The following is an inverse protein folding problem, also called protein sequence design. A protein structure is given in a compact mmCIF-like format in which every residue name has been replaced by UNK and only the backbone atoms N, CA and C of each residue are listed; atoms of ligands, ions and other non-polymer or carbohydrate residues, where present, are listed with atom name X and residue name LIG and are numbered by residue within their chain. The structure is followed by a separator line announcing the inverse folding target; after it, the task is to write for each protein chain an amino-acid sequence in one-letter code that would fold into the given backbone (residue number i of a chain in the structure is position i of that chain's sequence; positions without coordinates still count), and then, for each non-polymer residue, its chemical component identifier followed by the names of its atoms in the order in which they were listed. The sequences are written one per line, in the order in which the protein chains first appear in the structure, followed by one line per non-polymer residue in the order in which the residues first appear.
data_IF_154495559292
#
_entry.id   IF_154495559292
#
_cell.length_a   1.000
_cell.length_b   1.000
_cell.length_c   1.000
_cell.angle_alpha   90.00
_cell.angle_beta   90.00
_cell.angle_gamma   90.00
#
_symmetry.space_group_name_H-M   'P 1'
#
loop_
_entity.id
_entity.type
_entity.pdbx_description
1 polymer ?
#
# COMPACT_ATOMS: atom_id res chain seq x y z
N UNK A 1 -29.94 16.25 -23.61
CA UNK A 1 -29.49 15.30 -22.50
C UNK A 1 -28.89 15.55 -21.57
N UNK A 2 -30.11 15.66 -20.57
CA UNK A 2 -29.89 16.56 -19.38
C UNK A 2 -28.90 15.54 -18.30
N UNK A 3 -28.39 16.63 -17.80
CA UNK A 3 -26.74 15.65 -17.21
C UNK A 3 -27.64 15.15 -15.93
N UNK A 4 -28.04 14.12 -15.59
CA UNK A 4 -28.07 13.83 -14.25
C UNK A 4 -26.95 14.41 -13.22
N UNK A 5 -27.79 15.26 -12.21
CA UNK A 5 -26.37 15.51 -10.99
C UNK A 5 -26.26 14.33 -10.80
N UNK A 6 -24.88 13.73 -10.55
CA UNK A 6 -24.27 12.79 -10.00
C UNK A 6 -24.46 13.13 -8.42
N UNK A 7 -24.78 12.42 -7.39
CA UNK A 7 -24.99 12.40 -6.01
C UNK A 7 -23.69 11.21 -5.28
N UNK A 8 -23.13 11.83 -4.06
CA UNK A 8 -22.44 10.84 -3.04
C UNK A 8 -23.08 9.69 -3.18
N UNK A 9 -24.13 9.27 -3.35
CA UNK A 9 -25.03 7.81 -3.08
C UNK A 9 -24.29 6.97 -4.33
N UNK A 10 -24.40 7.82 -5.79
CA UNK A 10 -24.13 7.39 -6.86
C UNK A 10 -22.26 6.70 -6.99
N UNK A 11 -21.54 7.71 -6.16
CA UNK A 11 -20.38 7.18 -6.39
C UNK A 11 -19.64 6.30 -5.43
N UNK A 12 -20.82 6.05 -4.25
CA UNK A 12 -20.61 5.44 -2.99
C UNK A 12 -20.79 3.74 -3.49
N UNK A 13 -21.90 3.68 -4.63
CA UNK A 13 -23.04 2.63 -5.09
C UNK A 13 -21.93 2.07 -5.91
N UNK A 14 -21.38 2.83 -6.89
CA UNK A 14 -20.29 2.36 -8.27
C UNK A 14 -19.20 1.78 -7.06
N UNK A 15 -18.50 2.51 -6.15
CA UNK A 15 -17.21 1.88 -5.45
C UNK A 15 -17.70 0.40 -4.41
N UNK A 16 -18.80 0.56 -4.23
CA UNK A 16 -19.56 -0.85 -3.51
C UNK A 16 -19.17 -2.11 -4.58
N UNK A 17 -19.77 -1.71 -5.17
CA UNK A 17 -20.58 -2.81 -6.64
C UNK A 17 -18.64 -3.50 -7.85
N UNK A 18 -17.92 -2.54 -7.72
CA UNK A 18 -16.48 -2.70 -8.14
C UNK A 18 -15.60 -3.42 -7.63
N UNK A 19 -15.81 -3.66 -5.83
CA UNK A 19 -14.37 -4.09 -5.18
C UNK A 19 -13.65 -3.31 -4.62
N UNK A 20 -13.46 -1.49 -5.25
CA UNK A 20 -12.68 -0.82 -4.26
C UNK A 20 -13.01 -0.95 -3.31
N UNK A 21 -14.35 -0.81 -2.30
CA UNK A 21 -14.08 -0.24 -1.28
C UNK A 21 -13.75 -1.67 -0.43
N UNK A 22 -13.61 -3.08 -0.93
CA UNK A 22 -12.88 -4.10 -0.41
C UNK A 22 -11.55 -4.38 -0.52
N UNK A 23 -10.99 -3.69 -1.87
CA UNK A 23 -9.30 -3.45 -2.23
C UNK A 23 -9.13 -2.48 -0.74
N UNK A 24 -9.31 -1.25 -0.37
CA UNK A 24 -9.16 -0.54 0.21
C UNK A 24 -9.13 -0.64 1.66
N UNK A 25 -10.17 -1.64 2.13
CA UNK A 25 -10.31 -2.23 3.40
C UNK A 25 -9.05 -3.60 3.68
N UNK A 26 -8.87 -3.96 2.31
CA UNK A 26 -7.45 -5.05 2.41
C UNK A 26 -6.34 -4.11 2.90
N UNK A 27 -5.94 -2.80 2.49
CA UNK A 27 -4.74 -1.99 1.73
C UNK A 27 -4.88 -1.69 3.32
N UNK A 28 -6.01 -1.42 4.12
CA UNK A 28 -5.70 -0.82 5.41
C UNK A 28 -4.97 -1.94 6.44
N UNK A 29 -6.35 -2.97 6.48
CA UNK A 29 -5.80 -4.64 7.11
C UNK A 29 -3.92 -4.95 7.33
N UNK A 30 -3.58 -4.79 6.03
CA UNK A 30 -2.24 -5.26 5.58
C UNK A 30 -1.25 -3.86 6.38
N UNK A 31 -1.44 -2.55 6.07
CA UNK A 31 -0.97 -1.97 6.75
C UNK A 31 -0.91 -2.08 8.15
N UNK A 32 -2.24 -2.42 8.76
CA UNK A 32 -2.11 -2.23 10.25
C UNK A 32 -1.52 -3.81 10.59
N UNK A 33 -1.43 -4.47 9.92
CA UNK A 33 -0.70 -6.04 10.31
C UNK A 33 0.67 -5.62 9.97
N UNK A 34 1.10 -4.76 9.14
CA UNK A 34 2.93 -4.35 9.10
C UNK A 34 3.46 -3.10 10.42
N UNK A 35 2.10 -2.89 11.15
CA UNK A 35 2.57 -1.21 11.86
C UNK A 35 3.29 -2.10 13.22
N UNK A 36 4.43 -1.68 13.52
CA UNK A 36 5.85 -2.61 14.06
C UNK A 36 5.32 -1.86 15.54
N UNK A 37 4.59 -0.65 15.75
CA UNK A 37 4.40 0.26 17.22
C UNK A 37 3.12 -0.53 17.48
N UNK A 38 2.16 -0.87 16.57
CA UNK A 38 1.07 -1.68 16.91
C UNK A 38 1.32 -2.78 17.88
N UNK A 39 1.89 -3.55 16.93
CA UNK A 39 2.41 -4.53 17.64
C UNK A 39 3.49 -4.70 18.73
N UNK A 40 4.77 -3.46 18.85
CA UNK A 40 5.05 -3.48 19.76
C UNK A 40 4.03 -2.98 21.25
N UNK A 41 2.94 -2.05 20.79
CA UNK A 41 2.71 -1.55 21.94
C UNK A 41 1.83 -2.80 22.70
N UNK A 42 1.13 -3.62 21.55
CA UNK A 42 0.11 -4.75 22.47
C UNK A 42 0.94 -5.96 23.29
N UNK A 43 2.51 -6.18 22.86
CA UNK A 43 3.54 -6.59 23.63
C UNK A 43 3.55 -6.17 24.91
N UNK A 44 3.80 -4.78 24.99
CA UNK A 44 4.13 -4.25 26.44
C UNK A 44 2.68 -4.65 27.05
N UNK A 45 1.69 -4.22 26.60
CA UNK A 45 0.14 -4.71 27.20
C UNK A 45 0.12 -6.18 27.79
N UNK A 46 0.52 -7.11 26.92
CA UNK A 46 0.76 -8.33 27.36
C UNK A 46 1.52 -8.07 28.62
N UNK A 47 2.73 -7.77 28.22
CA UNK A 47 3.91 -7.51 29.60
C UNK A 47 3.79 -7.40 31.06
N UNK A 48 2.43 -6.23 30.88
CA UNK A 48 1.96 -5.68 31.70
C UNK A 48 0.87 -5.96 32.41
N UNK A 49 0.30 -7.16 31.91
CA UNK A 49 -0.89 -7.67 31.81
C UNK A 49 -0.98 -7.93 33.66
N UNK A 50 -2.44 -7.79 34.07
CA UNK A 50 -2.53 -8.30 35.72
C UNK A 50 -2.74 -9.71 35.81
N UNK A 51 -3.77 -10.39 34.88
CA UNK A 51 -4.18 -11.94 34.12
C UNK A 51 -2.27 -12.37 34.52
N UNK A 52 -1.76 -12.69 33.49
CA UNK A 52 -0.12 -12.63 33.65
C UNK A 52 0.80 -12.58 34.91
N UNK A 53 0.60 -11.17 35.51
CA UNK A 53 1.28 -11.33 36.78
C UNK A 53 0.86 -11.02 37.89
N UNK A 54 -0.76 -11.88 37.93
CA UNK A 54 -1.29 -12.50 39.16
C UNK A 54 0.15 -13.49 39.71
N UNK A 55 -0.19 -14.05 41.17
CA UNK A 55 0.49 -15.20 41.76
C UNK A 55 -0.13 -16.01 41.70
N UNK A 56 -0.23 -17.37 41.21
CA UNK A 56 -0.83 -18.67 40.68
C UNK A 56 -1.37 -18.59 38.90
N UNK A 57 -1.20 -18.02 38.63
CA UNK A 57 -1.63 -17.47 37.02
C UNK A 57 -0.83 -18.98 36.02
N UNK A 58 0.19 -19.49 36.90
CA UNK A 58 1.13 -20.94 36.00
C UNK A 58 0.28 -22.12 36.61
N UNK A 59 -0.86 -21.97 37.37
CA UNK A 59 -1.59 -23.13 37.47
C UNK A 59 -2.75 -23.15 36.74
N UNK A 60 -3.43 -22.10 36.42
CA UNK A 60 -4.68 -22.03 35.19
C UNK A 60 -4.27 -22.53 34.05
N UNK A 61 -5.36 -23.27 33.62
CA UNK A 61 -4.74 -23.70 32.23
C UNK A 61 -4.41 -22.71 30.72
N UNK A 62 -3.71 -23.36 29.99
CA UNK A 62 -3.93 -22.40 28.84
C UNK A 62 -4.68 -21.13 28.30
N UNK A 63 -5.93 -22.23 28.64
CA UNK A 63 -7.75 -21.62 27.71
C UNK A 63 -7.58 -20.50 28.80
N UNK A 64 -7.97 -21.03 30.25
CA UNK A 64 -8.35 -20.07 31.03
C UNK A 64 -7.62 -18.72 31.18
N UNK A 65 -5.83 -19.03 30.46
CA UNK A 65 -5.34 -17.41 30.88
C UNK A 65 -5.22 -16.62 29.38
N UNK A 66 -5.51 -17.27 28.54
CA UNK A 66 -5.88 -16.72 27.11
C UNK A 66 -7.77 -16.19 27.47
N UNK A 67 -8.28 -16.47 27.83
CA UNK A 67 -9.66 -16.24 27.91
C UNK A 67 -9.67 -14.68 28.73
N UNK A 68 -9.15 -15.15 30.05
CA UNK A 68 -8.77 -13.77 30.87
C UNK A 68 -8.19 -12.80 30.39
N UNK A 69 -7.17 -12.87 29.73
CA UNK A 69 -5.96 -12.00 28.83
C UNK A 69 -6.40 -11.88 27.92
N UNK A 70 -7.07 -12.17 27.17
CA UNK A 70 -8.31 -11.36 26.03
C UNK A 70 -9.48 -10.59 26.92
N UNK A 71 -10.33 -10.84 27.87
CA UNK A 71 -11.25 -9.88 28.78
C UNK A 71 -10.18 -8.63 29.42
N UNK A 72 -9.40 -8.64 29.77
CA UNK A 72 -8.28 -7.77 30.04
C UNK A 72 -7.52 -6.63 28.51
N UNK A 73 -7.31 -7.40 28.15
CA UNK A 73 -6.82 -7.02 26.66
C UNK A 73 -7.45 -6.25 25.67
N UNK A 74 -8.37 -7.06 25.09
CA UNK A 74 -9.74 -6.71 23.63
C UNK A 74 -9.70 -5.07 23.86
N UNK A 75 -10.73 -4.52 24.66
CA UNK A 75 -10.81 -3.13 24.21
C UNK A 75 -9.69 -2.08 24.46
N UNK A 76 -8.25 -2.32 24.93
CA UNK A 76 -7.53 -1.86 25.22
C UNK A 76 -6.26 -1.30 23.69
N UNK A 77 -6.34 -3.02 23.25
CA UNK A 77 -5.99 -3.33 22.27
C UNK A 77 -6.75 -2.97 21.03
N UNK A 78 -7.83 -3.07 20.73
CA UNK A 78 -8.68 -2.44 19.77
C UNK A 78 -8.96 -0.95 19.46
N UNK A 79 -9.17 -0.11 20.62
CA UNK A 79 -8.93 0.68 20.79
C UNK A 79 -8.12 1.85 20.44
N UNK A 80 -7.14 0.89 20.44
CA UNK A 80 -5.67 1.59 20.05
C UNK A 80 -5.08 1.45 18.33
N UNK A 81 -6.00 0.17 17.93
CA UNK A 81 -5.91 -0.10 16.20
C UNK A 81 -6.80 0.88 15.27
N UNK A 82 -7.95 0.49 16.26
CA UNK A 82 -9.26 1.90 15.52
C UNK A 82 -8.63 3.11 15.37
N UNK A 83 -7.94 3.95 16.27
CA UNK A 83 -7.45 5.04 16.30
C UNK A 83 -6.18 5.45 15.33
N UNK A 84 -5.45 4.08 14.93
CA UNK A 84 -4.47 4.18 13.97
C UNK A 84 -5.25 3.68 12.23
N UNK A 85 -6.28 3.21 12.37
CA UNK A 85 -7.01 2.56 11.12
C UNK A 85 -7.70 3.98 10.89
N UNK A 86 -8.31 4.97 11.34
CA UNK A 86 -8.57 6.25 11.69
C UNK A 86 -7.68 7.23 11.02
N UNK A 87 -6.49 7.44 12.13
CA UNK A 87 -5.49 8.08 11.54
C UNK A 87 -4.75 8.15 9.72
N UNK A 88 -4.96 6.56 9.52
CA UNK A 88 -4.49 6.01 7.97
C UNK A 88 -5.65 6.65 7.24
N UNK A 89 -6.96 6.21 7.31
CA UNK A 89 -7.81 6.85 6.62
C UNK A 89 -7.91 8.01 6.40
N UNK A 90 -7.73 9.39 6.87
CA UNK A 90 -7.41 10.74 7.30
C UNK A 90 -6.11 11.32 6.98
N UNK A 91 -5.04 10.47 6.76
CA UNK A 91 -3.79 10.80 6.06
C UNK A 91 -3.94 11.85 4.93
N UNK A 92 -4.05 12.92 4.81
CA UNK A 92 -3.67 13.87 3.76
C UNK A 92 -2.20 13.08 2.75
N UNK A 93 -1.11 12.82 2.98
CA UNK A 93 -0.17 12.26 2.06
C UNK A 93 -0.21 10.50 2.19
N UNK A 94 -0.63 9.84 2.69
CA UNK A 94 -0.92 8.81 2.52
C UNK A 94 -2.33 7.58 1.94
N UNK A 95 -2.30 6.75 2.73
CA UNK A 95 -3.48 6.27 2.27
C UNK A 95 -5.06 7.22 2.25
N UNK A 96 -5.29 8.04 2.48
CA UNK A 96 -6.64 8.87 3.19
C UNK A 96 -6.44 9.92 1.76
N UNK A 97 -5.29 10.04 0.85
CA UNK A 97 -5.50 10.75 -0.38
C UNK A 97 -5.58 10.03 -1.33
N UNK A 98 -5.25 8.94 -1.34
CA UNK A 98 -5.24 7.18 -2.33
C UNK A 98 -7.24 7.30 -2.71
N UNK A 99 -7.71 7.38 -0.94
CA UNK A 99 -9.07 7.14 -1.45
C UNK A 99 -10.12 8.37 -1.68
N UNK A 100 -9.41 9.73 -1.64
CA UNK A 100 -9.79 10.72 -2.11
C UNK A 100 -9.71 10.81 -3.51
N UNK A 101 -8.56 10.56 -4.40
CA UNK A 101 -8.15 10.46 -5.49
C UNK A 101 -9.23 9.14 -6.35
N UNK A 102 -9.17 8.11 -6.04
CA UNK A 102 -10.41 6.88 -5.83
C UNK A 102 -11.97 7.51 -6.08
N UNK A 103 -12.22 8.55 -5.35
CA UNK A 103 -13.27 8.85 -4.86
C UNK A 103 -13.38 10.12 -6.04
N UNK A 104 -13.14 11.55 -6.36
CA UNK A 104 -12.46 11.58 -7.05
C UNK A 104 -13.14 11.54 -8.79
N UNK A 105 -11.82 10.39 -8.77
CA UNK A 105 -11.79 9.34 -9.98
C UNK A 105 -13.26 8.71 -10.72
N UNK A 106 -13.96 8.08 -9.27
CA UNK A 106 -15.10 7.56 -9.87
C UNK A 106 -16.01 8.71 -10.26
N UNK A 107 -15.87 9.97 -9.07
CA UNK A 107 -17.08 10.71 -9.67
C UNK A 107 -17.08 11.20 -10.85
N UNK A 108 -15.35 12.08 -11.42
CA UNK A 108 -15.47 12.46 -13.11
C UNK A 108 -15.93 11.18 -14.33
N UNK A 109 -15.56 10.07 -13.60
CA UNK A 109 -16.54 9.44 -14.72
C UNK A 109 -17.95 8.91 -15.15
N UNK A 110 -18.11 9.15 -13.63
CA UNK A 110 -19.90 9.32 -13.32
C UNK A 110 -20.55 10.57 -14.05
N UNK A 111 -19.99 12.08 -13.93
CA UNK A 111 -20.03 12.62 -15.03
C UNK A 111 -19.69 13.14 -16.43
N UNK A 112 -19.27 12.09 -16.49
CA UNK A 112 -18.53 12.21 -18.18
C UNK A 112 -17.47 13.32 -18.27
N UNK A 113 -16.64 13.50 -17.17
CA UNK A 113 -15.53 13.88 -17.00
C UNK A 113 -13.98 13.36 -17.20
N UNK A 114 -14.47 12.10 -18.14
CA UNK A 114 -13.29 10.94 -18.53
C UNK A 114 -12.57 12.24 -19.58
N UNK A 115 -11.10 12.67 -19.60
CA UNK A 115 -10.12 12.90 -20.28
C UNK A 115 -10.01 12.39 -21.81
N UNK A 116 -10.67 12.70 -23.28
CA UNK A 116 -10.52 11.71 -24.43
C UNK A 116 -8.89 10.92 -24.14
N UNK A 117 -9.39 9.50 -24.46
CA UNK A 117 -8.26 8.57 -24.57
C UNK A 117 -7.43 8.71 -26.05
N UNK A 118 -7.72 9.37 -26.87
CA UNK A 118 -7.60 9.81 -28.29
C UNK A 118 -7.38 11.33 -28.52
N UNK A 119 -6.45 11.78 -28.63
CA UNK A 119 -6.93 13.38 -29.47
C UNK A 119 -7.98 13.39 -30.62
N UNK A 120 -8.84 14.16 -30.71
CA UNK A 120 -9.83 14.52 -31.77
C UNK A 120 -8.73 14.22 -33.43
N UNK A 121 -8.91 12.82 -34.37
CA UNK A 121 -8.29 13.01 -34.86
C UNK A 121 -9.17 13.97 -35.98
N UNK A 122 -8.58 15.04 -36.26
CA UNK A 122 -9.09 15.75 -37.20
C UNK A 122 -8.36 15.46 -39.09
N UNK A 123 -9.37 14.60 -39.13
CA UNK A 123 -9.34 13.88 -40.53
C UNK A 123 -10.57 15.18 -41.33
N UNK A 124 -9.91 16.33 -41.69
CA UNK A 124 -10.18 17.28 -42.31
C UNK A 124 -8.81 18.19 -42.85
N UNK A 125 -8.45 17.45 -43.44
CA UNK A 125 -7.62 18.58 -44.43
C UNK A 125 -7.44 17.60 -46.03
N UNK A 126 -8.05 18.20 -47.15
CA UNK A 126 -7.56 17.66 -48.26
C UNK A 126 -6.48 18.95 -48.58
N UNK A 127 -5.56 17.73 -49.22
CA UNK A 127 -4.84 18.86 -50.41
C UNK A 127 -4.83 17.71 -51.70
N UNK A 128 -5.51 18.46 -52.56
CA UNK A 128 -4.95 17.74 -54.43
C UNK A 128 -3.43 18.47 -54.84
N UNK A 129 -2.42 17.73 -54.54
CA UNK A 129 -2.36 17.73 -55.99
C UNK A 129 -0.79 16.95 -55.70
N UNK A 130 -0.34 16.23 -56.80
CA UNK A 130 0.68 15.85 -57.24
C UNK A 130 2.33 16.07 -57.32
N UNK A 131 2.87 16.15 -56.60
CA UNK A 131 4.40 15.46 -58.50
C UNK A 131 5.11 14.83 -57.61
N UNK A 132 4.98 13.22 -58.27
CA UNK A 132 6.51 12.84 -58.36
C UNK A 132 8.13 12.66 -58.98
N UNK A 133 8.86 12.36 -57.99
CA UNK A 133 10.14 12.51 -58.68
C UNK A 133 10.69 11.69 -57.58
N UNK A 134 11.87 10.76 -57.83
CA UNK A 134 12.57 9.82 -57.08
C UNK A 134 13.53 9.56 -57.76
N UNK A 135 15.14 9.17 -57.24
CA UNK A 135 15.40 8.52 -56.13
C UNK A 135 17.13 9.05 -55.82
N UNK A 136 17.69 8.35 -54.82
CA UNK A 136 18.94 8.51 -54.93
C UNK A 136 19.47 9.31 -54.02
N UNK A 137 20.24 8.90 -52.62
CA UNK A 137 21.12 7.82 -52.29
C UNK A 137 21.65 7.39 -51.01
N UNK A 138 21.76 5.87 -50.82
CA UNK A 138 22.30 5.61 -49.70
C UNK A 138 23.25 6.39 -48.44
N UNK A 139 22.69 5.46 -47.30
CA UNK A 139 24.00 4.96 -46.26
C UNK A 139 23.41 4.37 -44.95
N UNK A 140 23.13 3.06 -44.67
CA UNK A 140 24.17 2.32 -44.01
C UNK A 140 24.24 2.22 -43.35
N UNK A 141 23.78 1.11 -41.67
CA UNK A 141 24.45 0.42 -40.82
C UNK A 141 25.08 0.72 -39.46
N UNK A 142 24.85 0.90 -38.41
CA UNK A 142 25.78 0.04 -37.56
C UNK A 142 24.51 -0.30 -36.23
N UNK A 143 24.33 -1.34 -35.30
CA UNK A 143 24.85 -2.83 -35.18
C UNK A 143 25.59 -2.65 -33.79
N UNK A 144 24.77 -3.77 -33.17
CA UNK A 144 25.73 -4.66 -31.69
C UNK A 144 25.57 -3.36 -30.37
N UNK A 145 25.63 -3.90 -29.37
CA UNK A 145 26.25 -5.69 -28.92
C UNK A 145 25.55 -4.96 -27.54
N UNK A 146 25.02 -6.31 -26.35
CA UNK A 146 25.56 -7.43 -25.19
C UNK A 146 26.29 -6.77 -24.05
N UNK A 147 25.49 -6.91 -23.43
CA UNK A 147 25.50 -7.98 -22.24
C UNK A 147 26.92 -7.93 -21.19
N UNK A 148 26.85 -7.61 -20.10
CA UNK A 148 27.81 -7.64 -18.54
C UNK A 148 27.00 -8.06 -17.52
N UNK A 149 27.42 -9.95 -17.29
CA UNK A 149 26.89 -10.33 -16.57
C UNK A 149 28.30 -10.55 -15.64
N UNK A 150 28.43 -11.05 -14.20
CA UNK A 150 28.61 -11.78 -13.79
C UNK A 150 29.93 -11.14 -12.56
N UNK A 151 30.35 -11.66 -11.99
CA UNK A 151 29.99 -11.92 -10.51
C UNK A 151 31.20 -12.26 -9.86
N UNK A 152 31.72 -11.96 -8.33
CA UNK A 152 32.61 -12.35 -7.44
C UNK A 152 32.55 -12.26 -6.17
N UNK A 153 31.85 -13.62 -5.39
CA UNK A 153 31.97 -13.48 -4.23
C UNK A 153 33.29 -14.14 -3.46
N UNK A 154 33.86 -13.24 -2.38
CA UNK A 154 35.13 -14.15 -1.49
C UNK A 154 34.93 -13.47 -0.20
N UNK A 155 34.31 -15.16 0.50
CA UNK A 155 34.49 -14.81 2.08
C UNK A 155 35.98 -15.17 2.45
N UNK A 156 36.36 -14.78 3.59
CA UNK A 156 36.93 -15.75 4.73
C UNK A 156 37.32 -14.73 5.70
N UNK A 157 36.77 -15.53 6.81
CA UNK A 157 37.17 -14.71 8.25
C UNK A 157 38.78 -15.24 9.03
N UNK A 158 39.07 -14.58 9.98
CA UNK A 158 39.95 -15.52 11.19
C UNK A 158 40.08 -14.46 12.55
N UNK A 159 39.75 -15.41 13.58
CA UNK A 159 39.61 -14.99 14.57
C UNK A 159 41.08 -14.91 15.41
N UNK A 160 40.48 -14.23 16.76
CA UNK A 160 41.44 -14.16 17.89
C UNK A 160 41.63 -12.90 18.88
N UNK A 161 41.28 -12.06 20.06
CA UNK A 161 40.65 -13.37 21.61
C UNK A 161 41.02 -12.07 22.57
N UNK A 162 39.77 -12.70 23.59
CA UNK A 162 39.60 -11.50 24.39
C UNK A 162 41.24 -12.10 25.57
N UNK A 163 41.25 -11.40 26.98
CA UNK A 163 40.35 -10.84 27.94
C UNK A 163 40.57 -9.76 28.86
N UNK A 164 40.02 -8.88 29.52
CA UNK A 164 40.03 -9.07 30.89
C UNK A 164 40.90 -8.28 32.51
N UNK A 165 40.60 -7.07 32.90
CA UNK A 165 40.80 -7.14 34.57
C UNK A 165 40.33 -5.23 34.27
N UNK A 166 38.78 -5.29 34.64
CA UNK A 166 38.98 -5.41 36.34
C UNK A 166 39.29 -4.67 37.63
N UNK A 167 38.58 -3.65 38.15
CA UNK A 167 39.11 -3.12 39.35
C UNK A 167 39.03 -1.13 39.12
N UNK A 168 38.20 -0.33 39.87
CA UNK A 168 38.02 -0.45 41.37
C UNK A 168 36.87 0.99 41.15
#
# INVERSE_FOLDING_TARGET
MGSSVITPEDVLESLMNDGTIDAIRLKIINQLKANEDLKNNTIKMVEQSKVLNTPGAEKQTKRELFDSLRQELETPVLEKASKSVWELILDQNGLGKEISEIVEKVFCQLSGCEPPLFPPSSSEAQPEKEREDTPTSSSKKRSFSEMGKEDVDEVAQVSADEPVHLRK
#
